data_IF_495295608506
#
_entry.id   IF_495295608506
#
_cell.length_a   1.000
_cell.length_b   1.000
_cell.length_c   1.000
_cell.angle_alpha   90.00
_cell.angle_beta   90.00
_cell.angle_gamma   90.00
#
_symmetry.space_group_name_H-M   'P 1'
#
loop_
_entity.id
_entity.type
_entity.pdbx_description
1 polymer ?
#
# COMPACT_ATOMS: atom_id res chain seq x y z
N UNK A 1 19.26 -29.95 29.17
CA UNK A 1 17.48 -30.38 28.70
C UNK A 1 16.76 -28.89 28.86
N UNK A 2 16.41 -28.66 30.56
CA UNK A 2 15.67 -27.83 31.04
C UNK A 2 15.97 -26.05 30.27
N UNK A 3 17.13 -25.96 30.14
CA UNK A 3 17.84 -24.76 30.02
C UNK A 3 17.19 -24.05 28.05
N UNK A 4 17.68 -25.40 27.58
CA UNK A 4 16.89 -25.03 25.42
C UNK A 4 14.97 -25.20 25.95
N UNK A 5 14.49 -25.74 26.51
CA UNK A 5 13.15 -25.47 26.94
C UNK A 5 12.45 -23.96 27.09
N UNK A 6 13.22 -23.57 28.38
CA UNK A 6 13.01 -22.07 28.87
C UNK A 6 13.30 -21.13 27.73
N UNK A 7 14.82 -21.39 27.03
CA UNK A 7 14.56 -20.33 25.71
C UNK A 7 13.65 -20.40 25.01
N UNK A 8 13.25 -21.47 24.52
CA UNK A 8 12.12 -21.64 23.51
C UNK A 8 10.69 -20.86 23.78
N UNK A 9 10.66 -21.15 25.12
CA UNK A 9 9.46 -20.36 25.64
C UNK A 9 9.26 -18.99 25.82
N UNK A 10 10.90 -18.11 25.80
CA UNK A 10 10.95 -16.77 25.48
C UNK A 10 10.67 -16.29 24.13
N UNK A 11 11.06 -17.09 23.19
CA UNK A 11 11.07 -15.94 22.10
C UNK A 11 9.60 -16.23 21.43
N UNK A 12 8.77 -16.93 22.16
CA UNK A 12 7.38 -16.77 21.87
C UNK A 12 6.54 -14.95 22.45
N UNK A 13 7.15 -15.23 23.43
CA UNK A 13 6.46 -13.76 24.13
C UNK A 13 6.70 -12.18 23.05
N UNK A 14 7.52 -12.59 22.63
CA UNK A 14 8.25 -11.08 21.92
C UNK A 14 7.32 -10.79 20.20
N UNK A 15 6.41 -11.88 19.78
CA UNK A 15 5.50 -11.97 18.66
C UNK A 15 4.21 -10.84 18.70
N UNK A 16 3.63 -11.00 20.18
CA UNK A 16 2.55 -10.57 20.70
C UNK A 16 2.60 -8.88 21.32
N UNK A 17 2.53 -8.00 20.28
CA UNK A 17 2.69 -6.78 20.18
C UNK A 17 2.58 -5.55 19.30
N UNK A 18 1.80 -5.98 18.56
CA UNK A 18 1.14 -4.83 17.67
C UNK A 18 -0.33 -4.65 17.75
N UNK A 19 -0.56 -3.98 18.86
CA UNK A 19 -2.29 -3.78 19.31
C UNK A 19 -2.08 -1.89 18.39
N UNK A 20 -2.95 -1.91 17.70
CA UNK A 20 -2.86 -0.34 17.24
C UNK A 20 -3.43 0.61 18.14
N UNK A 21 -3.10 1.65 18.07
CA UNK A 21 -3.46 2.58 18.67
C UNK A 21 -4.57 2.96 19.09
N UNK A 22 -5.65 3.68 19.66
CA UNK A 22 -6.67 4.05 19.37
C UNK A 22 -6.83 5.55 18.11
N UNK A 23 -8.00 4.95 17.24
CA UNK A 23 -7.81 6.12 16.20
C UNK A 23 -8.65 7.56 17.22
N UNK A 24 -7.86 8.62 17.23
CA UNK A 24 -8.28 9.76 17.60
C UNK A 24 -9.12 10.06 16.38
N UNK A 25 -10.61 10.58 17.42
CA UNK A 25 -11.50 11.11 16.72
C UNK A 25 -11.34 12.75 16.11
N UNK A 26 -11.22 12.98 15.02
CA UNK A 26 -11.12 14.05 14.27
C UNK A 26 -12.20 14.60 14.18
N UNK A 27 -12.80 15.67 14.65
CA UNK A 27 -13.66 16.83 14.87
C UNK A 27 -13.12 17.76 14.41
N UNK A 28 -14.25 18.12 12.89
CA UNK A 28 -14.01 19.84 12.07
C UNK A 28 -14.89 19.99 11.74
N UNK A 29 -15.62 20.83 12.35
CA UNK A 29 -17.26 21.12 11.56
C UNK A 29 -17.12 21.68 10.28
N UNK A 30 -15.96 22.20 9.83
CA UNK A 30 -15.78 22.79 9.19
C UNK A 30 -15.71 21.66 7.55
N UNK A 31 -15.33 20.48 7.87
CA UNK A 31 -15.40 19.28 7.03
C UNK A 31 -16.32 18.49 6.52
N UNK A 32 -16.42 18.10 5.11
CA UNK A 32 -17.59 17.18 4.80
C UNK A 32 -17.19 15.98 5.38
N UNK A 33 -18.32 15.48 5.03
CA UNK A 33 -18.18 13.87 6.08
C UNK A 33 -17.20 13.20 5.21
N UNK A 34 -16.87 12.95 3.97
CA UNK A 34 -15.78 12.61 2.96
C UNK A 34 -14.93 13.00 3.20
N UNK A 35 -14.50 14.51 3.73
CA UNK A 35 -13.14 15.08 4.00
C UNK A 35 -12.66 14.59 5.11
N UNK A 36 -13.47 14.42 6.17
CA UNK A 36 -13.29 14.03 7.61
C UNK A 36 -12.67 12.42 7.51
N UNK A 37 -13.56 11.04 6.38
CA UNK A 37 -13.42 10.14 6.38
C UNK A 37 -12.04 10.29 6.02
N UNK A 38 -11.57 10.93 4.74
CA UNK A 38 -10.33 10.77 4.26
C UNK A 38 -9.13 11.17 4.97
N UNK A 39 -9.39 12.16 6.33
CA UNK A 39 -8.66 12.67 6.92
C UNK A 39 -8.17 11.19 7.50
N UNK A 40 -9.48 10.84 8.57
CA UNK A 40 -9.05 9.32 8.68
C UNK A 40 -8.37 8.43 8.34
N UNK A 41 -8.59 8.12 6.88
CA UNK A 41 -7.65 7.21 6.42
C UNK A 41 -6.11 7.55 5.88
N UNK A 42 -5.72 9.29 6.16
CA UNK A 42 -4.40 9.59 5.83
C UNK A 42 -3.84 9.05 7.64
N UNK A 43 -4.61 9.17 8.41
CA UNK A 43 -3.73 8.57 10.19
C UNK A 43 -4.10 7.35 9.78
N UNK A 44 -4.60 6.73 9.81
CA UNK A 44 -4.73 5.49 9.35
C UNK A 44 -3.35 4.82 8.82
N UNK A 45 -3.06 5.84 7.15
CA UNK A 45 -1.77 5.46 6.99
C UNK A 45 -0.02 5.99 7.47
N UNK A 46 -0.22 7.37 8.15
CA UNK A 46 0.57 7.63 9.33
C UNK A 46 1.32 6.28 10.04
N UNK A 47 -0.19 6.37 10.84
CA UNK A 47 0.27 5.04 11.42
C UNK A 47 0.55 3.73 10.96
N UNK A 48 0.79 3.22 9.40
CA UNK A 48 0.94 2.05 9.07
C UNK A 48 -0.11 0.90 9.11
N UNK A 49 -1.16 1.73 9.83
CA UNK A 49 -2.45 0.69 9.21
C UNK A 49 -3.02 0.54 7.74
N UNK A 50 -2.20 0.08 7.09
CA UNK A 50 -2.67 0.56 5.65
C UNK A 50 -4.01 -0.43 5.03
N UNK A 51 -4.02 -1.70 5.97
CA UNK A 51 -5.30 -2.00 5.78
C UNK A 51 -6.94 -1.87 6.35
N UNK A 52 -6.41 -1.17 7.05
CA UNK A 52 -7.96 -0.45 7.24
C UNK A 52 -7.89 1.08 6.37
N UNK A 53 -6.98 1.79 6.12
CA UNK A 53 -6.68 2.75 4.84
C UNK A 53 -7.38 2.10 3.73
N UNK A 54 -6.92 1.22 3.23
CA UNK A 54 -7.19 0.20 2.28
C UNK A 54 -8.81 0.62 2.01
N UNK A 55 -9.53 0.27 3.07
CA UNK A 55 -10.97 -0.60 3.40
C UNK A 55 -11.58 1.15 3.21
N UNK A 56 -11.17 2.20 3.92
CA UNK A 56 -11.85 3.34 3.84
C UNK A 56 -11.62 4.34 2.70
N UNK A 57 -10.51 4.20 2.06
CA UNK A 57 -10.14 4.92 0.59
C UNK A 57 -11.25 4.36 -0.27
N UNK A 58 -11.38 2.61 -0.35
CA UNK A 58 -12.24 1.88 -1.26
C UNK A 58 -13.84 2.52 -1.38
N UNK A 59 -14.09 2.94 0.20
CA UNK A 59 -15.32 2.91 0.47
C UNK A 59 -15.73 4.70 0.11
N UNK A 60 -14.97 5.53 0.28
CA UNK A 60 -14.83 6.82 -0.27
C UNK A 60 -14.61 6.57 -1.82
N UNK A 61 -13.79 6.03 -2.56
CA UNK A 61 -13.52 5.76 -3.84
C UNK A 61 -15.55 5.44 -4.60
N UNK A 62 -15.88 4.88 -4.02
CA UNK A 62 -16.88 4.23 -4.63
C UNK A 62 -18.84 5.23 -4.09
N UNK A 63 -18.47 5.73 -2.86
CA UNK A 63 -19.43 6.46 -2.80
C UNK A 63 -19.30 8.07 -3.10
N UNK A 64 -17.73 8.56 -3.29
CA UNK A 64 -17.55 9.98 -4.33
C UNK A 64 -16.91 9.88 -4.92
N UNK A 65 -16.98 9.22 -6.26
CA UNK A 65 -16.24 8.97 -7.52
C UNK A 65 -15.67 10.05 -7.89
N UNK A 66 -16.46 11.33 -8.05
CA UNK A 66 -15.88 12.87 -8.93
C UNK A 66 -15.75 13.68 -7.89
N UNK A 67 -15.51 13.26 -6.54
CA UNK A 67 -15.36 14.34 -5.24
C UNK A 67 -14.31 15.46 -5.71
N UNK A 68 -13.98 16.28 -5.32
CA UNK A 68 -12.56 17.48 -4.99
C UNK A 68 -11.42 16.36 -5.04
N UNK A 69 -11.40 15.23 -4.00
CA UNK A 69 -10.25 14.29 -3.54
C UNK A 69 -10.17 13.06 -4.37
N UNK A 70 -11.19 13.06 -5.66
CA UNK A 70 -11.21 11.69 -6.28
C UNK A 70 -9.87 11.03 -6.66
N UNK A 71 -9.21 12.13 -7.13
CA UNK A 71 -7.67 11.65 -7.65
C UNK A 71 -6.47 11.66 -6.93
N UNK A 72 -6.73 12.47 -5.46
CA UNK A 72 -5.68 12.23 -4.45
C UNK A 72 -5.96 10.86 -3.40
N UNK A 73 -7.64 10.70 -3.41
CA UNK A 73 -8.28 9.17 -2.93
C UNK A 73 -7.29 8.10 -3.78
N UNK A 74 -7.24 8.18 -5.03
CA UNK A 74 -7.08 6.90 -6.19
C UNK A 74 -5.60 7.03 -5.86
N UNK A 75 -3.98 8.03 -6.09
CA UNK A 75 -3.24 7.48 -5.52
C UNK A 75 -3.17 7.26 -4.48
N UNK A 76 -3.64 7.44 -3.28
CA UNK A 76 -3.66 7.00 -1.95
C UNK A 76 -3.88 5.22 -2.05
N UNK A 77 -4.71 5.18 -2.96
CA UNK A 77 -5.29 3.52 -2.91
C UNK A 77 -4.03 2.76 -3.40
N UNK A 78 -3.26 3.48 -4.45
CA UNK A 78 -2.08 2.79 -5.05
C UNK A 78 -0.95 2.55 -4.40
N UNK A 79 -0.76 3.72 -3.80
CA UNK A 79 -0.07 3.60 -2.21
C UNK A 79 -0.16 2.69 -1.33
N UNK A 80 -1.22 2.45 -0.91
CA UNK A 80 -1.74 1.75 0.17
C UNK A 80 -1.50 0.21 -0.25
N UNK A 81 -2.35 -0.14 -1.31
CA UNK A 81 -1.74 -1.56 -1.93
C UNK A 81 -0.39 -2.11 -2.42
N UNK A 82 0.56 -1.08 -3.12
CA UNK A 82 1.83 -1.74 -2.95
C UNK A 82 2.06 -1.27 -1.10
N UNK A 83 2.29 -0.86 -0.26
CA UNK A 83 2.18 -1.26 0.98
C UNK A 83 2.09 -2.78 1.56
N UNK A 84 0.76 -2.93 0.84
CA UNK A 84 -0.13 -4.21 1.54
C UNK A 84 0.57 -4.99 0.86
N UNK A 85 1.57 -4.68 -0.51
CA UNK A 85 2.03 -6.09 -1.64
C UNK A 85 1.06 -6.82 -2.28
N UNK A 86 -0.10 -5.85 -1.95
CA UNK A 86 -1.18 -5.98 -3.09
C UNK A 86 -1.11 -5.72 -4.44
N UNK A 87 -0.06 -6.21 -5.12
CA UNK A 87 0.32 -6.04 -6.67
C UNK A 87 -0.98 -6.09 -7.53
N UNK A 88 -1.56 -6.52 -8.06
CA UNK A 88 -2.76 -6.80 -8.57
C UNK A 88 -3.67 -5.86 -8.41
N UNK A 89 -4.27 -5.84 -6.99
CA UNK A 89 -5.07 -4.46 -6.62
C UNK A 89 -4.10 -2.65 -7.22
N UNK A 90 -2.81 -2.66 -7.02
CA UNK A 90 -2.30 -2.00 -7.19
C UNK A 90 -2.13 -2.08 -8.53
N UNK A 91 -1.55 -2.14 -9.70
CA UNK A 91 -1.53 -2.19 -10.91
C UNK A 91 -2.80 -1.70 -11.39
N UNK A 92 -3.79 -2.72 -10.81
CA UNK A 92 -5.28 -2.44 -11.42
C UNK A 92 -5.60 -0.63 -11.07
N UNK A 93 -5.43 -0.18 -10.48
CA UNK A 93 -5.53 0.81 -9.96
C UNK A 93 -4.73 2.07 -10.65
N UNK A 94 -3.36 2.00 -10.48
CA UNK A 94 -2.21 2.45 -11.87
C UNK A 94 -3.18 3.04 -12.92
N UNK A 95 -3.55 1.51 -13.85
CA UNK A 95 -4.23 1.43 -15.09
C UNK A 95 -5.53 2.30 -15.43
N UNK A 96 -5.85 2.52 -14.44
CA UNK A 96 -7.41 3.35 -13.99
C UNK A 96 -7.10 4.38 -13.71
N UNK A 97 -6.22 5.17 -13.29
CA UNK A 97 -5.90 6.19 -13.19
C UNK A 97 -5.32 6.98 -14.09
N UNK A 98 -3.86 6.34 -14.97
CA UNK A 98 -3.46 6.78 -15.97
C UNK A 98 -4.50 6.86 -17.16
N UNK A 99 -5.44 6.00 -17.41
CA UNK A 99 -6.42 5.66 -18.65
C UNK A 99 -7.16 7.06 -18.39
N UNK A 100 -7.77 7.15 -17.26
CA UNK A 100 -8.71 8.38 -16.64
C UNK A 100 -8.18 9.50 -16.76
N UNK A 101 -7.20 9.47 -16.14
CA UNK A 101 -6.21 11.03 -16.24
C UNK A 101 -5.13 10.96 -16.49
N UNK A 102 -5.14 11.00 -17.87
CA UNK A 102 -3.74 11.16 -18.64
C UNK A 102 -2.66 12.29 -18.69
N UNK A 103 -3.41 13.47 -18.37
CA UNK A 103 -2.86 14.40 -18.33
C UNK A 103 -2.62 15.28 -16.96
N UNK A 104 -2.96 14.15 -16.08
CA UNK A 104 -2.71 14.46 -14.61
C UNK A 104 -1.26 15.50 -13.98
N UNK A 105 -0.88 16.69 -13.30
CA UNK A 105 0.09 17.47 -13.16
C UNK A 105 1.12 15.64 -12.14
N UNK A 106 0.45 15.04 -11.67
CA UNK A 106 1.60 14.21 -10.62
C UNK A 106 0.92 12.53 -11.61
N UNK A 107 0.55 12.58 -12.97
CA UNK A 107 0.73 11.17 -13.21
C UNK A 107 2.29 10.51 -13.43
N UNK A 108 3.67 11.21 -13.66
CA UNK A 108 4.53 11.03 -13.04
C UNK A 108 4.78 10.26 -11.37
N UNK A 109 4.60 10.35 -10.56
CA UNK A 109 4.41 10.04 -9.44
C UNK A 109 3.16 8.61 -9.64
N UNK A 110 2.57 8.47 -9.92
CA UNK A 110 1.62 6.98 -10.49
C UNK A 110 2.68 6.40 -11.28
N UNK A 111 3.45 6.55 -12.33
CA UNK A 111 4.27 5.65 -13.38
C UNK A 111 5.55 5.38 -12.59
N UNK A 112 5.96 6.10 -11.51
CA UNK A 112 6.90 5.83 -10.64
C UNK A 112 6.41 4.81 -9.46
N UNK A 113 5.07 4.49 -9.40
CA UNK A 113 4.64 3.64 -8.60
C UNK A 113 4.33 2.59 -8.89
N UNK A 114 4.12 2.20 -10.75
CA UNK A 114 4.10 1.68 -11.20
C UNK A 114 5.22 0.36 -11.22
N UNK A 115 6.46 1.19 -11.86
CA UNK A 115 7.78 0.66 -11.69
C UNK A 115 8.26 -0.17 -10.07
N UNK A 116 7.91 0.82 -8.64
CA UNK A 116 8.27 0.10 -7.70
C UNK A 116 6.88 -1.09 -7.45
N UNK A 117 5.84 -1.42 -8.00
CA UNK A 117 4.87 -2.40 -7.54
C UNK A 117 5.28 -3.46 -8.62
N UNK A 118 6.31 -3.13 -9.80
CA UNK A 118 6.58 -4.20 -10.67
C UNK A 118 7.81 -4.81 -9.85
N UNK A 119 8.55 -4.41 -9.50
CA UNK A 119 9.90 -4.46 -8.60
C UNK A 119 9.41 -5.15 -7.73
N UNK A 120 8.42 -4.66 -6.88
CA UNK A 120 7.92 -5.36 -5.48
C UNK A 120 7.59 -7.23 -5.87
N UNK A 121 6.50 -6.61 -7.12
CA UNK A 121 6.42 -8.49 -7.58
C UNK A 121 7.63 -9.38 -8.01
N UNK A 122 8.91 -8.34 -8.30
CA UNK A 122 9.81 -9.68 -8.42
C UNK A 122 10.51 -9.94 -7.22
N UNK A 123 10.33 -9.19 -5.73
CA UNK A 123 10.88 -10.12 -4.56
C UNK A 123 10.24 -10.88 -3.70
N UNK A 124 10.89 -11.91 -4.36
CA UNK A 124 10.88 -13.31 -3.63
C UNK A 124 12.05 -13.72 -2.05
N UNK A 125 11.29 -13.83 -1.14
CA UNK A 125 12.12 -13.41 0.17
C UNK A 125 12.84 -14.90 -0.02
N UNK A 126 12.17 -16.23 0.05
CA UNK A 126 12.99 -17.48 -0.25
C UNK A 126 14.30 -17.54 -0.78
N UNK A 127 14.23 -16.58 -1.96
CA UNK A 127 15.47 -16.64 -2.93
C UNK A 127 16.17 -15.95 -2.50
N UNK A 128 16.02 -14.85 -1.62
CA UNK A 128 17.02 -13.82 -1.12
C UNK A 128 17.78 -14.71 0.00
N UNK A 129 17.27 -15.27 0.54
CA UNK A 129 17.79 -16.34 2.13
C UNK A 129 18.69 -17.13 1.20
N UNK A 130 18.63 -17.56 0.15
CA UNK A 130 18.87 -18.84 -0.56
C UNK A 130 19.96 -18.70 -1.19
N UNK A 131 20.48 -17.11 -1.50
CA UNK A 131 21.57 -16.42 -2.12
C UNK A 131 21.58 -17.00 -3.75
N UNK A 132 20.65 -16.76 -3.95
CA UNK A 132 20.27 -16.73 -5.79
C UNK A 132 20.37 -16.15 -6.21
N UNK A 133 21.19 -16.21 -7.57
CA UNK A 133 21.57 -15.26 -8.06
C UNK A 133 20.92 -14.93 -9.35
N UNK A 134 20.27 -13.32 -8.77
CA UNK A 134 18.99 -12.83 -9.71
C UNK A 134 19.19 -12.06 -11.14
N UNK A 135 20.36 -12.36 -11.47
CA UNK A 135 21.06 -11.89 -12.64
C UNK A 135 20.72 -12.45 -13.96
N UNK A 136 20.13 -13.48 -13.81
CA UNK A 136 19.54 -14.80 -14.77
C UNK A 136 18.20 -14.88 -14.38
N UNK A 137 17.66 -13.80 -13.91
CA UNK A 137 16.02 -13.92 -14.44
C UNK A 137 15.60 -13.73 -15.45
N UNK A 138 14.09 -14.41 -16.11
CA UNK A 138 13.27 -13.15 -17.43
C UNK A 138 13.17 -11.85 -16.87
N UNK A 139 13.64 -10.94 -17.50
CA UNK A 139 13.48 -9.49 -17.84
C UNK A 139 12.34 -8.86 -18.10
N UNK A 140 11.41 -10.06 -18.08
CA UNK A 140 10.21 -9.46 -19.29
C UNK A 140 9.23 -8.34 -18.82
N UNK A 141 9.49 -8.79 -16.88
CA UNK A 141 8.72 -7.61 -15.97
C UNK A 141 9.10 -6.48 -16.16
N UNK A 142 10.80 -6.43 -15.53
CA UNK A 142 11.61 -5.45 -15.90
C UNK A 142 11.52 -4.22 -17.19
N UNK A 143 11.20 -4.98 -18.18
CA UNK A 143 11.09 -4.45 -19.42
C UNK A 143 9.55 -3.91 -19.79
N UNK A 144 8.72 -4.56 -19.39
CA UNK A 144 7.39 -4.41 -19.45
C UNK A 144 7.36 -2.97 -18.83
N UNK A 145 7.88 -2.71 -17.65
CA UNK A 145 8.18 -1.72 -16.50
C UNK A 145 9.00 -0.36 -17.39
N UNK A 146 9.44 -0.41 -18.05
CA UNK A 146 10.52 0.17 -18.73
C UNK A 146 9.55 0.33 -20.37
N UNK A 147 9.10 -0.07 -20.68
CA UNK A 147 8.32 -0.01 -22.11
C UNK A 147 6.83 1.19 -21.87
N UNK A 148 6.18 0.24 -20.84
CA UNK A 148 5.20 1.22 -20.09
C UNK A 148 4.91 2.75 -19.80
#
# INVERSE_FOLDING_TARGET
MKLRIILACMTGLVLGGCAGSPDEEIFDPRLSDAQLTYERAKNNIASGNYSTAAQTLTALSTRYPFGPLSHQIQMDQIYVYYKLADIDKALAAIDRFSRLNPNHPDIDYVMYMRGLVNQRADYNAIQELAGVDRSDRDPSKAREAFDD
#
